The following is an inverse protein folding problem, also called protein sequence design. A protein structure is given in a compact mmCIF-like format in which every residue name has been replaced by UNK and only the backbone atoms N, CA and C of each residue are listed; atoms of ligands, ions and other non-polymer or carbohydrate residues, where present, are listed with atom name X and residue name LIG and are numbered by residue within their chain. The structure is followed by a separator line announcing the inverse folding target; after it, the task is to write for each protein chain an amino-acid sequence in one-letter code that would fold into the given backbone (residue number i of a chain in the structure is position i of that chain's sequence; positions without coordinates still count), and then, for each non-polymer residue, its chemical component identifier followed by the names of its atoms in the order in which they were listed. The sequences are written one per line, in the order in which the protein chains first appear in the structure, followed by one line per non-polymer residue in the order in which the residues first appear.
data_IF_511961507513
#
_entry.id   IF_511961507513
#
_cell.length_a   1.000
_cell.length_b   1.000
_cell.length_c   1.000
_cell.angle_alpha   90.00
_cell.angle_beta   90.00
_cell.angle_gamma   90.00
#
_symmetry.space_group_name_H-M   'P 1'
#
loop_
_entity.id
_entity.type
_entity.pdbx_description
1 polymer ?
#
# COMPACT_ATOMS: atom_id res chain seq x y z
N UNK A 1 -16.03 0.77 20.57
CA UNK A 1 -15.94 0.00 19.13
C UNK A 1 -14.58 -0.78 18.94
N UNK A 2 -14.96 -2.32 19.00
CA UNK A 2 -13.60 -3.16 18.84
C UNK A 2 -12.86 -2.57 17.59
N UNK A 3 -13.03 -2.26 15.98
CA UNK A 3 -12.32 -2.05 15.07
C UNK A 3 -11.52 -0.86 15.89
N UNK A 4 -12.54 0.01 16.12
CA UNK A 4 -10.68 1.63 16.47
C UNK A 4 -10.36 1.26 17.27
N UNK A 5 -10.53 0.56 18.54
CA UNK A 5 -9.78 -0.69 19.23
C UNK A 5 -8.40 -1.17 18.94
N UNK A 6 -8.72 -1.67 17.72
CA UNK A 6 -7.47 -2.60 17.22
C UNK A 6 -6.94 -1.62 16.37
N UNK A 7 -7.84 -0.55 15.89
CA UNK A 7 -6.32 0.05 14.80
C UNK A 7 -5.34 1.25 16.20
N UNK A 8 -6.31 1.35 17.15
CA UNK A 8 -5.50 2.29 17.63
C UNK A 8 -4.07 1.22 18.62
N UNK A 9 -4.65 0.17 18.67
CA UNK A 9 -3.31 -0.75 19.20
C UNK A 9 -2.25 -1.33 17.79
N UNK A 10 -2.74 -1.32 16.68
CA UNK A 10 -1.90 -1.36 15.54
C UNK A 10 -1.05 -0.30 15.35
N UNK A 11 -1.60 1.03 15.41
CA UNK A 11 -0.77 2.41 15.40
C UNK A 11 0.37 2.46 16.48
N UNK A 12 -0.11 1.78 18.15
CA UNK A 12 1.05 1.98 19.04
C UNK A 12 1.94 1.03 19.09
N UNK A 13 1.82 -0.07 18.36
CA UNK A 13 2.75 -1.00 18.03
C UNK A 13 3.96 -0.47 17.16
N UNK A 14 3.67 1.13 16.21
CA UNK A 14 4.89 1.13 15.59
C UNK A 14 5.64 0.50 14.68
N UNK A 15 5.09 -0.17 13.74
CA UNK A 15 5.80 -1.22 13.25
C UNK A 15 6.51 -0.60 11.87
N UNK A 16 7.45 0.09 12.39
CA UNK A 16 8.30 1.16 11.60
C UNK A 16 9.04 0.23 10.81
N UNK A 17 8.87 0.18 9.41
CA UNK A 17 9.83 0.08 8.19
C UNK A 17 10.98 1.07 7.43
N UNK A 18 12.15 0.74 8.04
CA UNK A 18 13.18 1.79 7.41
C UNK A 18 13.41 1.30 5.94
N UNK A 19 12.92 0.13 5.44
CA UNK A 19 13.95 -0.51 4.27
C UNK A 19 14.72 -1.34 4.44
N UNK A 20 15.31 -1.69 6.08
CA UNK A 20 16.14 -2.79 6.43
C UNK A 20 15.32 -3.85 7.15
N UNK A 21 15.84 -5.34 6.92
CA UNK A 21 15.35 -6.46 7.16
C UNK A 21 14.89 -6.41 8.65
N UNK A 22 15.98 -6.21 9.09
CA UNK A 22 15.73 -5.86 10.82
C UNK A 22 14.91 -4.66 11.33
N UNK A 23 13.97 -4.28 10.59
CA UNK A 23 13.12 -2.74 10.83
C UNK A 23 11.68 -3.35 10.88
N UNK A 24 10.67 -2.99 11.00
CA UNK A 24 8.99 -3.40 10.57
C UNK A 24 8.55 -3.91 12.03
N UNK A 25 9.08 -5.35 12.36
CA UNK A 25 8.67 -5.95 13.79
C UNK A 25 7.04 -6.00 13.75
N UNK A 26 6.89 -6.52 12.21
CA UNK A 26 4.94 -6.63 12.56
C UNK A 26 4.53 -7.79 12.69
N UNK A 27 5.36 -8.71 13.85
CA UNK A 27 5.22 -9.79 14.90
C UNK A 27 4.50 -9.40 15.68
N UNK A 28 4.47 -8.00 15.86
CA UNK A 28 3.50 -6.94 17.23
C UNK A 28 2.58 -7.13 16.53
N UNK A 29 1.99 -6.47 15.04
CA UNK A 29 1.18 -6.52 14.97
C UNK A 29 0.02 -7.82 14.50
N UNK A 30 0.54 -8.82 14.10
CA UNK A 30 0.41 -10.17 13.87
C UNK A 30 0.01 -10.82 15.55
N UNK A 31 0.93 -10.30 16.61
CA UNK A 31 0.12 -11.23 18.21
C UNK A 31 -1.52 -9.97 18.44
N UNK A 32 -1.23 -9.12 17.57
CA UNK A 32 -2.46 -8.17 18.52
C UNK A 32 -3.84 -8.46 17.67
N UNK A 33 -3.37 -8.85 16.16
CA UNK A 33 -4.27 -9.55 15.30
C UNK A 33 -4.86 -10.89 15.57
N UNK A 34 -4.17 -11.91 16.19
CA UNK A 34 -4.49 -13.31 16.53
C UNK A 34 -5.11 -12.71 18.05
N UNK A 35 -4.47 -12.07 18.66
CA UNK A 35 -5.58 -12.10 20.07
C UNK A 35 -6.84 -10.99 19.75
N UNK A 36 -7.35 -10.51 18.36
CA UNK A 36 -8.13 -10.21 17.75
C UNK A 36 -9.02 -11.30 17.89
N UNK A 37 -8.56 -12.22 17.30
CA UNK A 37 -9.15 -13.58 16.91
C UNK A 37 -9.91 -14.52 17.65
N UNK A 38 -9.08 -13.91 19.10
CA UNK A 38 -8.61 -15.95 20.20
C UNK A 38 -10.61 -15.62 20.41
N UNK A 39 -10.87 -17.02 20.24
CA UNK A 39 -11.86 -16.97 20.83
C UNK A 39 -13.12 -17.46 19.60
N UNK A 40 -12.77 -17.27 18.35
CA UNK A 40 -13.49 -16.90 17.23
C UNK A 40 -13.04 -18.39 16.36
N UNK A 41 -13.95 -18.82 15.56
CA UNK A 41 -13.85 -20.30 14.83
C UNK A 41 -13.32 -20.15 13.40
N UNK A 42 -11.83 -19.70 13.25
CA UNK A 42 -11.03 -19.49 12.35
C UNK A 42 -9.82 -20.09 12.58
N UNK A 43 -9.39 -20.11 11.24
CA UNK A 43 -7.92 -20.86 11.39
C UNK A 43 -6.96 -19.72 11.12
N UNK A 44 -5.60 -19.82 11.75
CA UNK A 44 -4.97 -18.59 12.13
C UNK A 44 -3.69 -19.43 11.90
N UNK A 45 -2.55 -18.66 11.05
CA UNK A 45 -1.05 -19.23 10.48
C UNK A 45 -0.51 -17.72 10.63
N UNK A 46 1.35 -18.33 10.65
CA UNK A 46 1.83 -17.00 10.93
C UNK A 46 3.28 -17.53 9.58
N UNK A 47 3.39 -16.48 9.06
CA UNK A 47 4.50 -16.98 8.52
C UNK A 47 5.66 -15.69 8.43
N UNK A 48 7.31 -16.30 9.11
CA UNK A 48 7.91 -15.31 9.62
C UNK A 48 9.32 -15.29 8.07
N UNK A 49 9.42 -14.56 7.42
CA UNK A 49 10.34 -14.53 6.37
C UNK A 49 11.72 -13.89 6.93
N UNK A 50 12.14 -12.88 8.02
CA UNK A 50 13.28 -12.83 8.90
C UNK A 50 12.63 -12.69 10.39
N UNK A 51 13.35 -12.98 11.22
CA UNK A 51 13.29 -12.39 12.61
C UNK A 51 12.26 -10.82 12.89
N UNK A 52 11.26 -11.28 13.58
CA UNK A 52 10.46 -10.63 13.84
C UNK A 52 9.20 -9.80 12.43
N UNK A 53 9.43 -9.99 11.09
CA UNK A 53 9.02 -9.78 9.86
C UNK A 53 7.45 -10.82 10.05
N UNK A 54 6.64 -10.93 10.43
CA UNK A 54 5.79 -11.81 10.67
C UNK A 54 4.51 -11.66 9.42
N UNK A 55 4.22 -12.39 8.76
CA UNK A 55 2.55 -11.73 7.98
C UNK A 55 1.48 -13.41 8.71
N UNK A 56 0.23 -13.06 8.87
CA UNK A 56 -0.64 -13.39 9.30
C UNK A 56 -1.69 -13.53 8.61
N UNK A 57 -2.41 -15.24 8.44
CA UNK A 57 -3.43 -15.27 7.91
C UNK A 57 -4.61 -16.15 8.59
N UNK A 58 -5.92 -15.20 8.64
CA UNK A 58 -7.13 -15.82 9.62
C UNK A 58 -7.50 -16.63 8.20
N UNK A 59 -8.02 -17.48 8.80
CA UNK A 59 -8.66 -18.13 7.16
C UNK A 59 -10.27 -18.91 7.97
N UNK A 60 -11.68 -18.34 7.12
CA UNK A 60 -12.69 -18.25 8.22
C UNK A 60 -13.23 -19.80 6.84
N UNK A 61 -13.31 -21.04 7.06
CA UNK A 61 -13.88 -21.92 6.29
C UNK A 61 -15.19 -21.46 5.85
N UNK A 62 -15.64 -21.82 4.08
CA UNK A 62 -16.55 -21.57 3.37
C UNK A 62 -16.62 -23.10 2.61
N UNK A 63 -17.97 -22.54 1.81
CA UNK A 63 -18.35 -23.43 0.64
C UNK A 63 -17.11 -23.76 -0.26
N UNK A 64 -16.66 -24.75 -0.39
CA UNK A 64 -15.84 -25.30 -1.28
C UNK A 64 -15.84 -24.80 -3.15
N UNK A 65 -17.47 -25.14 -3.27
CA UNK A 65 -18.11 -24.65 -4.74
C UNK A 65 -18.08 -23.43 -4.94
N UNK A 66 -17.88 -22.51 -3.89
CA UNK A 66 -17.87 -21.25 -4.02
C UNK A 66 -16.48 -20.58 -4.23
N UNK A 67 -16.41 -19.08 -4.90
CA UNK A 67 -15.23 -18.36 -4.74
C UNK A 67 -14.91 -18.19 -3.70
N UNK A 68 -13.24 -18.24 -3.75
CA UNK A 68 -12.81 -17.69 -2.19
C UNK A 68 -12.56 -16.26 -2.48
N UNK A 69 -12.67 -15.49 -1.28
CA UNK A 69 -12.24 -14.19 -1.33
C UNK A 69 -11.27 -13.88 -0.11
N UNK A 70 -10.06 -13.09 -0.80
CA UNK A 70 -9.14 -12.17 0.73
C UNK A 70 -9.05 -11.10 0.81
N UNK A 71 -9.45 -10.80 1.93
CA UNK A 71 -9.14 -8.93 2.10
C UNK A 71 -7.57 -9.55 2.81
N UNK A 72 -6.16 -8.28 1.83
CA UNK A 72 -4.87 -8.63 2.50
C UNK A 72 -5.17 -6.66 2.81
N UNK A 73 -4.53 -6.91 3.66
CA UNK A 73 -4.02 -5.37 4.35
C UNK A 73 -2.57 -5.20 5.16
N UNK A 74 -1.46 -4.37 4.36
CA UNK A 74 -0.37 -4.85 5.38
C UNK A 74 -0.34 -4.07 6.93
N UNK A 75 0.57 -4.67 7.65
CA UNK A 75 0.67 -3.96 9.06
C UNK A 75 2.22 -3.19 9.38
N UNK A 76 2.79 -2.88 8.12
CA UNK A 76 3.97 -2.34 8.51
C UNK A 76 3.50 -0.60 7.89
N UNK A 77 3.96 0.05 8.53
CA UNK A 77 4.04 1.72 8.28
C UNK A 77 5.76 2.21 7.84
N UNK A 78 5.56 2.87 7.41
CA UNK A 78 6.55 4.25 6.65
C UNK A 78 7.65 4.71 8.18
N UNK A 79 8.34 5.40 8.04
CA UNK A 79 9.55 6.57 9.18
C UNK A 79 8.46 7.21 9.29
N UNK A 80 8.59 8.47 10.24
CA UNK A 80 8.12 9.69 10.37
C UNK A 80 9.12 10.25 10.60
N UNK A 81 8.87 12.20 10.25
CA UNK A 81 9.98 12.82 10.97
C UNK A 81 9.42 14.09 11.85
N UNK A 82 9.58 13.26 12.88
CA UNK A 82 8.89 13.47 14.33
C UNK A 82 8.72 15.42 14.34
N UNK A 83 9.63 15.88 14.07
CA UNK A 83 9.37 17.55 14.25
C UNK A 83 8.15 18.19 13.60
N UNK A 84 8.07 17.26 12.52
CA UNK A 84 6.71 18.04 11.72
C UNK A 84 5.70 17.41 12.58
N UNK A 85 5.54 16.50 12.66
CA UNK A 85 3.85 15.98 13.41
C UNK A 85 3.36 17.00 14.17
N UNK A 86 1.96 17.19 14.50
CA UNK A 86 1.71 18.25 15.31
C UNK A 86 0.75 17.66 16.21
N UNK A 87 0.99 16.22 16.32
CA UNK A 87 0.57 14.98 17.23
C UNK A 87 1.51 14.05 17.39
N UNK A 88 1.31 13.13 18.31
CA UNK A 88 2.23 12.02 18.55
C UNK A 88 2.31 10.94 17.52
N UNK A 89 3.02 10.56 16.79
CA UNK A 89 2.58 9.81 15.58
C UNK A 89 2.25 8.21 16.16
N UNK A 90 2.73 7.60 17.03
CA UNK A 90 2.86 6.22 17.69
C UNK A 90 1.29 6.02 18.99
N UNK A 91 0.86 7.36 19.00
CA UNK A 91 0.03 7.25 20.45
C UNK A 91 -1.54 7.11 19.60
N UNK A 92 -2.12 7.06 18.54
CA UNK A 92 -3.22 7.07 18.37
C UNK A 92 -4.38 8.05 18.57
N UNK A 93 -4.14 9.06 19.29
CA UNK A 93 -4.70 9.99 19.58
C UNK A 93 -6.03 9.98 18.83
N UNK A 94 -7.57 10.31 19.73
CA UNK A 94 -8.77 10.78 19.26
C UNK A 94 -8.95 12.30 19.97
N UNK A 95 -9.26 13.24 19.00
CA UNK A 95 -9.59 14.17 19.10
C UNK A 95 -10.26 14.84 18.37
N UNK A 96 -11.64 15.41 18.70
CA UNK A 96 -12.80 16.40 17.92
C UNK A 96 -13.03 14.85 16.49
N UNK A 97 -13.10 14.03 17.25
CA UNK A 97 -13.96 12.80 16.15
C UNK A 97 -12.49 12.34 15.04
N UNK A 98 -11.24 12.89 15.01
CA UNK A 98 -10.50 11.95 14.17
C UNK A 98 -9.59 11.86 15.33
N UNK A 99 -8.69 10.41 14.36
CA UNK A 99 -7.99 9.81 15.06
C UNK A 99 -6.33 10.44 14.10
N UNK A 100 -5.59 10.34 14.99
CA UNK A 100 -4.39 10.55 14.72
C UNK A 100 -3.14 10.11 14.66
N UNK A 101 -2.35 9.44 13.68
CA UNK A 101 -1.62 8.19 14.01
C UNK A 101 -0.64 7.93 12.24
N UNK A 102 0.32 7.71 12.70
CA UNK A 102 1.00 6.93 11.70
C UNK A 102 0.24 5.52 11.49
N UNK A 103 -0.29 5.58 9.92
CA UNK A 103 -0.98 4.16 9.80
C UNK A 103 -2.56 4.49 9.04
N UNK A 104 -2.87 5.09 10.60
CA UNK A 104 -3.99 6.12 10.44
C UNK A 104 -5.31 5.95 8.92
N UNK A 105 -4.16 6.20 8.07
CA UNK A 105 -4.62 6.29 6.66
C UNK A 105 -4.22 5.05 5.75
N UNK A 106 -3.12 4.91 5.89
CA UNK A 106 -1.80 3.98 4.85
C UNK A 106 -1.60 3.24 6.24
N UNK A 107 -2.19 1.83 6.14
CA UNK A 107 -3.46 1.54 5.80
C UNK A 107 -4.14 0.68 6.68
N UNK A 108 -3.48 0.77 8.29
CA UNK A 108 -3.76 0.06 9.10
C UNK A 108 -5.14 0.24 9.29
N UNK A 109 -5.78 1.39 9.52
CA UNK A 109 -7.30 1.73 9.40
C UNK A 109 -8.25 0.63 8.36
N UNK A 110 -7.57 0.28 7.45
CA UNK A 110 -8.71 -0.81 6.43
C UNK A 110 -8.05 -1.65 6.35
N UNK A 111 -6.98 -2.39 7.79
CA UNK A 111 -6.32 -3.75 7.85
C UNK A 111 -7.32 -3.99 9.10
N UNK A 112 -7.71 -3.01 9.97
CA UNK A 112 -8.29 -2.81 11.08
C UNK A 112 -9.87 -3.42 10.75
N UNK A 113 -10.47 -2.80 10.02
CA UNK A 113 -11.70 -2.88 9.53
C UNK A 113 -11.89 -4.63 8.62
N UNK A 114 -10.84 -4.66 7.59
CA UNK A 114 -11.16 -5.80 7.09
C UNK A 114 -10.69 -7.09 8.21
N UNK A 115 -10.02 -7.39 8.99
CA UNK A 115 -9.89 -7.53 10.54
C UNK A 115 -11.18 -8.31 11.67
N UNK A 116 -12.12 -6.90 11.36
CA UNK A 116 -13.38 -6.80 11.92
C UNK A 116 -14.56 -7.36 11.11
N UNK A 117 -14.38 -7.65 9.90
CA UNK A 117 -15.96 -7.80 8.89
C UNK A 117 -15.25 -9.49 9.06
N UNK A 118 -13.79 -10.18 8.38
CA UNK A 118 -13.74 -11.27 9.00
C UNK A 118 -14.32 -12.20 10.08
N UNK A 119 -13.79 -11.05 11.25
CA UNK A 119 -14.57 -11.59 12.19
C UNK A 119 -16.16 -11.98 12.82
N UNK A 120 -17.01 -10.88 12.04
CA UNK A 120 -18.22 -11.02 11.73
C UNK A 120 -18.17 -12.08 10.94
N UNK A 121 -17.77 -12.14 9.88
CA UNK A 121 -18.00 -13.31 9.17
C UNK A 121 -17.97 -14.22 9.71
N UNK A 122 -17.03 -14.73 10.80
CA UNK A 122 -16.94 -16.06 11.17
C UNK A 122 -17.96 -16.37 12.21
N UNK A 123 -18.64 -15.38 13.36
CA UNK A 123 -19.47 -15.30 14.02
C UNK A 123 -20.82 -15.39 13.38
N UNK A 124 -21.22 -15.07 12.67
CA UNK A 124 -22.35 -15.15 11.86
C UNK A 124 -22.89 -16.76 11.07
N UNK A 125 -21.42 -17.11 10.65
CA UNK A 125 -21.44 -18.57 10.31
C UNK A 125 -21.27 -17.93 8.71
N UNK A 126 -20.49 -18.22 7.89
CA UNK A 126 -19.82 -17.89 6.68
C UNK A 126 -20.66 -18.90 5.53
N UNK A 127 -21.60 -18.72 4.93
CA UNK A 127 -22.23 -18.56 3.68
C UNK A 127 -21.60 -18.79 2.50
N UNK A 128 -20.85 -18.29 2.26
CA UNK A 128 -20.21 -18.10 1.09
C UNK A 128 -18.77 -18.91 0.53
N UNK A 129 -17.97 -18.56 -0.29
CA UNK A 129 -16.54 -19.27 -0.56
C UNK A 129 -15.64 -19.06 0.85
N UNK A 130 -14.78 -19.62 0.79
CA UNK A 130 -13.39 -19.51 2.07
C UNK A 130 -13.47 -17.73 1.88
N UNK A 131 -12.98 -17.34 3.14
CA UNK A 131 -12.94 -15.83 3.21
C UNK A 131 -11.00 -16.20 3.93
N UNK A 132 -10.28 -15.51 3.44
CA UNK A 132 -8.73 -15.31 4.26
C UNK A 132 -8.86 -13.30 4.31
N UNK A 133 -8.96 -13.30 5.78
CA UNK A 133 -7.70 -11.99 6.12
C UNK A 133 -6.43 -12.06 6.02
N UNK A 134 -5.70 -11.29 5.85
CA UNK A 134 -3.90 -11.59 5.39
C UNK A 134 -3.74 -10.22 6.00
N UNK A 135 -2.79 -10.09 6.87
CA UNK A 135 -1.77 -9.17 7.79
C UNK A 135 -0.57 -8.95 7.22
N UNK A 136 -0.10 -8.55 5.91
CA UNK A 136 1.01 -8.71 5.04
C UNK A 136 2.30 -7.86 5.62
N UNK A 137 3.39 -8.30 5.88
CA UNK A 137 4.80 -7.91 6.25
C UNK A 137 5.43 -6.99 4.97
N UNK A 138 6.12 -6.50 5.25
CA UNK A 138 6.86 -5.59 4.51
C UNK A 138 6.56 -4.63 3.05
N UNK A 139 5.12 -4.70 3.56
CA UNK A 139 4.84 -3.93 1.81
C UNK A 139 5.17 -2.28 1.62
N UNK A 140 5.67 -1.76 2.36
CA UNK A 140 6.68 -0.17 2.20
C UNK A 140 7.66 -0.17 2.10
N UNK A 141 8.32 -1.62 2.11
CA UNK A 141 9.61 -1.67 1.36
C UNK A 141 10.16 -2.72 0.66
N UNK A 142 8.77 -2.60 -0.41
CA UNK A 142 8.43 -3.31 -1.76
C UNK A 142 8.35 -4.90 -1.46
N UNK A 143 7.99 -4.74 -0.16
CA UNK A 143 7.07 -7.06 -0.24
C UNK A 143 8.04 -7.95 -0.11
N UNK A 144 9.28 -7.54 -0.63
CA UNK A 144 10.23 -8.86 0.04
C UNK A 144 10.25 -9.66 0.60
N UNK A 145 10.02 -9.34 1.87
CA UNK A 145 9.83 -10.30 3.07
C UNK A 145 8.43 -10.29 3.34
N UNK A 146 7.80 -9.77 2.43
CA UNK A 146 6.26 -10.12 2.76
C UNK A 146 5.60 -11.00 1.41
N UNK A 147 4.72 -10.09 0.54
CA UNK A 147 4.05 -10.82 -0.61
C UNK A 147 4.82 -11.57 -1.47
N UNK A 148 6.31 -11.10 -1.59
CA UNK A 148 7.02 -12.11 -2.75
C UNK A 148 7.54 -13.77 -2.05
N UNK A 149 7.69 -13.10 -0.28
CA UNK A 149 8.27 -14.50 0.37
C UNK A 149 7.12 -15.07 0.67
N UNK A 150 5.51 -14.63 0.64
CA UNK A 150 4.41 -15.83 0.71
C UNK A 150 4.28 -16.49 -0.82
N UNK A 151 4.21 -15.49 -2.28
CA UNK A 151 4.31 -15.82 -3.29
C UNK A 151 4.78 -17.05 -3.47
N UNK A 152 6.32 -17.01 -3.01
CA UNK A 152 7.25 -18.21 -3.71
C UNK A 152 7.16 -19.26 -2.75
N UNK A 153 6.82 -18.89 -1.26
CA UNK A 153 7.59 -19.83 -0.23
C UNK A 153 6.07 -21.00 0.10
N UNK A 154 4.88 -20.07 0.05
CA UNK A 154 3.93 -20.31 0.80
C UNK A 154 2.66 -19.70 -0.24
N UNK A 155 2.62 -20.14 -1.78
CA UNK A 155 1.45 -20.00 -2.68
C UNK A 155 0.10 -20.38 -2.09
N UNK A 156 -0.33 -21.89 -1.63
CA UNK A 156 -1.39 -21.88 -1.20
C UNK A 156 -2.09 -21.43 0.29
N UNK A 157 -1.27 -20.69 0.82
CA UNK A 157 -1.98 -19.85 2.02
C UNK A 157 -2.81 -19.39 2.33
N UNK A 158 -3.62 -18.85 0.70
CA UNK A 158 -4.68 -18.06 0.80
C UNK A 158 -4.89 -18.06 -0.73
N UNK A 159 -6.10 -17.91 -1.24
CA UNK A 159 -6.19 -17.38 -2.92
C UNK A 159 -5.96 -16.34 -3.21
N UNK A 160 -4.95 -16.42 -3.94
CA UNK A 160 -4.37 -14.95 -4.97
C UNK A 160 -5.88 -14.03 -6.25
N UNK A 161 -6.71 -15.23 -6.41
CA UNK A 161 -7.78 -14.98 -7.49
C UNK A 161 -8.29 -13.86 -7.31
N UNK A 162 -9.03 -14.02 -6.00
CA UNK A 162 -9.71 -12.64 -5.69
C UNK A 162 -9.39 -11.79 -4.57
N UNK A 163 -8.62 -11.12 -4.50
CA UNK A 163 -8.05 -10.33 -3.46
C UNK A 163 -8.78 -8.92 -3.47
N UNK A 164 -8.93 -8.64 -2.36
CA UNK A 164 -8.94 -6.77 -2.07
C UNK A 164 -7.89 -6.23 -1.19
N UNK A 165 -7.76 -5.40 -1.61
CA UNK A 165 -5.96 -4.63 -1.18
C UNK A 165 -6.67 -2.99 -0.83
N UNK A 166 -5.68 -2.68 -0.53
CA UNK A 166 -5.60 -1.02 -0.26
C UNK A 166 -5.79 -0.28 -1.79
N UNK A 167 -6.16 0.97 -1.79
CA UNK A 167 -6.36 1.70 -2.88
C UNK A 167 -7.82 1.74 -3.66
N UNK A 168 -8.26 2.80 -3.21
CA UNK A 168 -9.86 2.45 -4.01
C UNK A 168 -10.70 2.95 -3.24
N UNK A 169 -11.78 2.93 -3.41
CA UNK A 169 -12.96 3.72 -2.63
C UNK A 169 -12.77 5.11 -2.39
N UNK A 170 -11.81 5.43 -3.91
CA UNK A 170 -12.07 7.36 -4.18
C UNK A 170 -13.64 7.86 -4.49
N UNK A 171 -14.25 8.67 -3.82
CA UNK A 171 -15.21 9.22 -3.67
C UNK A 171 -15.46 10.12 -5.10
N UNK A 172 -16.41 9.66 -5.95
CA UNK A 172 -16.43 10.09 -7.58
C UNK A 172 -17.79 11.00 -7.56
N UNK A 173 -18.18 12.21 -8.04
CA UNK A 173 -19.28 12.41 -7.91
C UNK A 173 -20.47 11.39 -8.76
N UNK A 174 -21.10 10.91 -7.63
CA UNK A 174 -22.32 10.30 -8.59
C UNK A 174 -21.57 8.84 -8.48
N UNK A 175 -20.57 8.29 -7.72
CA UNK A 175 -19.81 6.90 -7.98
C UNK A 175 -18.61 6.81 -6.62
N UNK A 176 -18.26 5.35 -7.06
CA UNK A 176 -16.77 4.92 -5.64
C UNK A 176 -16.47 4.44 -7.06
N UNK A 177 -14.58 5.16 -6.83
CA UNK A 177 -13.60 4.21 -7.71
C UNK A 177 -13.14 3.15 -7.60
N UNK A 178 -12.76 2.35 -8.29
CA UNK A 178 -12.56 1.32 -7.66
C UNK A 178 -10.98 0.91 -9.01
N UNK A 179 -9.75 0.30 -8.01
CA UNK A 179 -8.18 1.04 -8.91
C UNK A 179 -8.67 -1.17 -9.17
N UNK A 180 -8.65 -1.86 -10.42
CA UNK A 180 -8.39 -2.87 -10.77
C UNK A 180 -7.15 -2.67 -11.70
N UNK A 181 -5.81 -2.33 -11.45
CA UNK A 181 -4.97 -2.46 -12.00
C UNK A 181 -3.73 -1.01 -11.55
N UNK A 182 -2.58 -1.61 -11.37
CA UNK A 182 -1.37 -0.68 -10.93
C UNK A 182 0.19 -0.36 -11.90
N UNK A 183 0.44 0.25 -11.81
CA UNK A 183 1.96 0.82 -12.73
C UNK A 183 2.78 -0.24 -12.13
N UNK A 184 3.89 -0.49 -12.47
CA UNK A 184 4.62 -1.33 -12.33
C UNK A 184 5.83 -0.16 -11.86
N UNK A 185 6.43 -0.58 -10.74
CA UNK A 185 7.13 0.20 -9.36
C UNK A 185 8.82 -0.35 -10.12
N UNK A 186 9.60 0.47 -10.75
CA UNK A 186 11.13 0.46 -11.17
C UNK A 186 11.75 1.40 -10.64
N UNK A 187 12.18 0.93 -8.97
CA UNK A 187 13.02 1.90 -8.43
C UNK A 187 14.48 1.81 -9.24
N UNK A 188 15.29 2.65 -9.31
CA UNK A 188 16.98 2.56 -9.95
C UNK A 188 17.37 3.42 -8.82
N UNK A 189 18.91 2.69 -8.64
CA UNK A 189 19.80 3.52 -8.08
C UNK A 189 21.40 3.76 -9.27
N UNK A 190 20.94 5.36 -9.28
CA UNK A 190 22.66 5.49 -9.96
C UNK A 190 23.38 5.43 -9.48
N UNK A 191 24.69 5.06 -9.72
CA UNK A 191 26.09 5.41 -9.09
C UNK A 191 27.04 5.75 -10.02
N UNK A 192 27.29 7.04 -9.59
CA UNK A 192 28.29 7.72 -10.93
C UNK A 192 29.45 8.21 -10.49
N UNK A 193 30.44 7.15 -11.43
CA UNK A 193 31.99 7.58 -10.82
C UNK A 193 32.48 8.68 -11.91
N UNK A 194 33.50 9.06 -10.91
CA UNK A 194 34.44 10.66 -11.46
C UNK A 194 35.76 10.50 -10.38
N UNK A 195 36.88 11.78 -11.08
CA UNK A 195 37.96 11.90 -10.25
C UNK A 195 37.72 12.55 -8.97
N UNK A 196 38.16 12.36 -8.04
CA UNK A 196 38.57 12.65 -6.80
C UNK A 196 39.83 13.66 -7.32
N UNK A 197 39.68 15.28 -6.38
CA UNK A 197 40.26 15.97 -6.68
C UNK A 197 40.29 17.02 -5.77
N UNK A 198 41.48 18.22 -5.57
CA UNK A 198 40.67 18.91 -4.67
C UNK A 198 40.10 20.26 -5.56
N UNK A 199 39.25 20.91 -4.22
CA UNK A 199 38.28 21.93 -4.85
C UNK A 199 39.34 22.98 -5.38
N UNK A 200 39.95 23.25 -5.21
CA UNK A 200 40.87 24.60 -5.91
C UNK A 200 41.60 24.51 -7.04
N UNK A 201 41.52 22.92 -7.89
CA UNK A 201 42.27 22.47 -8.83
C UNK A 201 41.23 21.72 -9.86
N UNK A 202 40.04 22.24 -10.33
CA UNK A 202 39.09 21.89 -10.56
C UNK A 202 39.39 21.20 -12.70
N UNK A 203 40.00 21.93 -13.00
CA UNK A 203 40.61 21.80 -14.52
C UNK A 203 40.91 20.49 -14.72
N UNK A 204 40.63 19.46 -15.72
CA UNK A 204 41.01 18.38 -16.51
C UNK A 204 40.19 17.45 -15.32
N UNK A 205 39.46 17.65 -14.47
CA UNK A 205 39.09 16.64 -13.44
C UNK A 205 37.68 15.82 -14.43
N UNK A 206 36.75 15.02 -14.18
CA UNK A 206 35.55 14.39 -13.87
C UNK A 206 35.47 14.05 -13.21
N UNK A 207 34.40 15.11 -12.83
CA UNK A 207 33.47 15.28 -11.40
C UNK A 207 32.24 14.44 -11.24
N UNK A 208 32.45 13.70 -10.87
CA UNK A 208 30.97 12.79 -10.57
C UNK A 208 29.68 14.19 -10.34
N UNK A 209 29.67 14.75 -9.76
CA UNK A 209 28.79 15.85 -8.89
C UNK A 209 28.18 16.26 -10.42
N UNK A 210 29.59 16.95 -11.23
CA UNK A 210 28.75 17.35 -12.80
C UNK A 210 27.66 16.38 -13.18
N UNK A 211 28.47 15.28 -13.34
CA UNK A 211 27.62 14.21 -14.37
C UNK A 211 26.26 14.20 -13.66
N UNK A 212 26.00 13.95 -12.50
CA UNK A 212 24.89 13.60 -11.64
C UNK A 212 23.89 14.91 -11.98
N UNK A 213 24.34 15.60 -12.02
CA UNK A 213 23.63 17.31 -12.09
C UNK A 213 23.17 17.03 -13.35
N UNK A 214 23.68 16.26 -14.75
CA UNK A 214 23.26 16.67 -15.99
C UNK A 214 22.48 15.26 -16.11
N UNK A 215 22.47 14.59 -15.54
CA UNK A 215 21.08 13.04 -15.50
C UNK A 215 20.20 13.71 -15.07
N UNK A 216 20.34 14.13 -13.97
CA UNK A 216 18.55 15.04 -12.95
C UNK A 216 18.37 15.77 -14.09
N UNK A 217 19.12 16.47 -15.03
CA UNK A 217 18.89 17.19 -15.93
C UNK A 217 17.80 16.82 -17.33
N UNK A 218 18.33 15.50 -17.53
CA UNK A 218 17.63 14.73 -18.50
C UNK A 218 16.97 13.82 -18.47
N UNK A 219 16.84 13.64 -17.11
CA UNK A 219 15.40 12.83 -16.32
C UNK A 219 14.57 14.00 -16.05
N UNK A 220 14.60 14.97 -15.62
CA UNK A 220 13.72 16.40 -15.56
C UNK A 220 12.96 16.33 -16.59
N UNK A 221 13.75 16.54 -18.29
CA UNK A 221 13.47 16.86 -19.60
C UNK A 221 12.65 15.91 -20.31
N UNK A 222 12.43 14.57 -19.69
CA UNK A 222 12.35 12.93 -20.62
C UNK A 222 11.05 13.37 -20.46
N UNK A 223 10.12 13.54 -21.58
CA UNK A 223 8.90 12.84 -21.69
C UNK A 223 8.54 10.90 -21.88
N UNK A 224 8.16 10.34 -21.22
CA UNK A 224 7.99 9.17 -20.90
C UNK A 224 7.05 8.82 -21.89
N UNK A 225 6.73 7.50 -22.68
CA UNK A 225 5.97 7.47 -23.79
C UNK A 225 4.70 7.38 -23.05
N UNK A 226 3.71 8.03 -23.02
CA UNK A 226 2.26 7.68 -23.18
C UNK A 226 1.81 6.51 -23.64
N UNK A 227 0.80 5.49 -23.44
CA UNK A 227 -0.24 4.66 -24.26
C UNK A 227 -1.56 4.37 -23.20
N UNK A 228 -2.55 5.04 -24.54
CA UNK A 228 -4.22 4.47 -23.79
C UNK A 228 -3.89 2.65 -23.71
N UNK A 229 -5.00 2.26 -22.58
CA UNK A 229 -5.58 1.24 -22.83
C UNK A 229 -7.17 0.81 -22.19
N UNK A 230 -7.92 0.14 -21.86
CA UNK A 230 -8.92 -0.14 -21.87
C UNK A 230 -8.96 0.66 -20.50
N UNK A 231 -8.33 0.30 -19.81
CA UNK A 231 -8.40 0.75 -18.38
C UNK A 231 -8.45 2.06 -18.03
N UNK A 232 -7.70 2.87 -18.63
CA UNK A 232 -7.11 4.44 -18.87
C UNK A 232 -8.48 4.66 -19.67
N UNK A 233 -9.03 4.32 -20.84
CA UNK A 233 -10.40 4.66 -21.64
C UNK A 233 -11.65 4.64 -20.60
N UNK A 234 -11.70 3.40 -19.64
CA UNK A 234 -12.79 3.19 -18.83
C UNK A 234 -12.90 4.54 -17.44
N UNK A 235 -11.50 4.90 -17.00
CA UNK A 235 -11.46 5.75 -16.01
C UNK A 235 -12.40 6.97 -16.65
N UNK A 236 -11.67 7.48 -17.90
CA UNK A 236 -11.78 9.09 -18.51
C UNK A 236 -13.25 8.87 -18.78
N UNK A 237 -13.89 7.73 -18.77
CA UNK A 237 -15.48 7.94 -19.49
C UNK A 237 -16.19 8.11 -17.77
N UNK A 238 -15.62 7.45 -17.01
CA UNK A 238 -16.36 7.53 -15.28
C UNK A 238 -16.49 9.14 -15.54
N UNK A 239 -15.60 10.35 -16.00
CA UNK A 239 -15.75 11.51 -15.54
C UNK A 239 -17.15 12.51 -16.57
N UNK A 240 -17.35 11.93 -17.68
CA UNK A 240 -18.52 12.28 -18.56
C UNK A 240 -18.91 13.65 -18.80
N UNK A 241 -17.14 13.48 -19.46
CA UNK A 241 -16.62 14.45 -20.25
C UNK A 241 -17.45 14.93 -21.42
N UNK A 242 -17.46 16.08 -21.86
CA UNK A 242 -17.95 15.96 -23.35
C UNK A 242 -17.33 15.07 -24.40
N UNK A 243 -17.99 14.85 -25.60
CA UNK A 243 -16.78 14.14 -26.58
C UNK A 243 -15.77 14.52 -26.63
N UNK A 244 -15.45 15.66 -27.42
CA UNK A 244 -13.85 16.24 -27.42
C UNK A 244 -13.06 16.16 -26.32
N UNK A 245 -13.22 16.80 -25.22
CA UNK A 245 -12.75 16.73 -23.89
C UNK A 245 -11.99 14.84 -23.90
N UNK A 246 -13.31 14.40 -23.85
CA UNK A 246 -13.00 12.66 -23.31
C UNK A 246 -12.25 12.23 -24.83
N UNK A 247 -12.13 12.40 -25.55
CA UNK A 247 -11.14 11.87 -27.25
C UNK A 247 -9.55 12.08 -26.71
N UNK A 248 -9.66 13.66 -26.49
CA UNK A 248 -8.30 14.50 -26.35
C UNK A 248 -7.46 13.94 -25.14
N UNK A 249 -8.23 13.23 -23.55
CA UNK A 249 -8.10 12.45 -22.61
C UNK A 249 -7.14 11.53 -22.87
N UNK A 250 -8.00 10.66 -23.57
CA UNK A 250 -7.91 8.91 -23.96
C UNK A 250 -6.82 9.22 -25.28
N UNK A 251 -6.60 10.15 -26.18
CA UNK A 251 -5.47 9.99 -26.99
C UNK A 251 -3.98 10.99 -26.52
N UNK A 252 -3.94 10.80 -25.00
CA UNK A 252 -2.94 11.65 -24.78
C UNK A 252 -2.75 12.60 -24.90
N UNK A 253 -3.59 13.92 -25.88
CA UNK A 253 -3.32 15.07 -26.10
C UNK A 253 -4.61 16.01 -24.90
N UNK A 254 -4.83 15.80 -24.58
CA UNK A 254 -5.94 16.54 -23.20
C UNK A 254 -5.27 17.25 -22.07
N UNK A 255 -5.82 18.42 -21.67
CA UNK A 255 -5.42 18.87 -20.38
C UNK A 255 -6.06 18.02 -19.43
N UNK A 256 -4.63 17.00 -18.31
CA UNK A 256 -5.53 16.27 -17.19
C UNK A 256 -5.92 17.30 -16.07
N UNK A 257 -6.00 18.50 -16.13
CA UNK A 257 -5.98 19.35 -15.32
C UNK A 257 -7.97 19.38 -15.17
N UNK A 258 -8.43 18.64 -16.07
CA UNK A 258 -9.36 18.97 -16.47
C UNK A 258 -10.45 17.60 -15.12
N UNK A 259 -9.56 17.06 -14.70
CA UNK A 259 -9.69 16.38 -13.48
C UNK A 259 -10.64 16.46 -12.51
N UNK A 260 -9.94 17.96 -12.16
CA UNK A 260 -9.94 18.88 -11.00
C UNK A 260 -8.61 18.43 -10.26
N UNK A 261 -8.86 19.07 -8.57
CA UNK A 261 -7.78 18.58 -8.02
C UNK A 261 -7.35 17.33 -7.47
N UNK A 262 -6.47 16.88 -8.04
CA UNK A 262 -6.17 15.71 -8.03
C UNK A 262 -5.61 14.48 -7.01
N UNK A 263 -5.73 15.16 -5.74
CA UNK A 263 -5.22 15.16 -4.57
C UNK A 263 -5.57 13.70 -4.20
N UNK A 264 -6.83 13.47 -4.92
CA UNK A 264 -7.38 12.27 -4.82
C UNK A 264 -7.27 11.04 -5.66
N UNK A 265 -6.47 11.86 -6.90
CA UNK A 265 -5.73 10.85 -7.81
C UNK A 265 -4.63 10.70 -7.98
N UNK A 266 -3.79 11.45 -6.80
CA UNK A 266 -2.23 11.09 -6.99
C UNK A 266 -1.63 10.29 -7.11
N UNK A 267 -2.56 9.37 -5.81
CA UNK A 267 -2.52 8.13 -5.52
C UNK A 267 -2.65 6.88 -6.00
N UNK A 268 -3.40 7.41 -7.33
CA UNK A 268 -4.13 6.71 -8.11
C UNK A 268 -3.46 6.21 -9.17
N UNK A 269 -2.52 7.28 -9.94
CA UNK A 269 -1.44 6.98 -10.91
C UNK A 269 -0.05 6.97 -10.35
#
# INVERSE_FOLDING_TARGET
DDTLSLLQELIRNACVNDLTPDSGHEVRNADSLEKFFAGEDVQIERFESHPGRVSIVVTVPGDPDQEPLTLMGHTDVVPVDEPKWTKPPFEALIEDGKLYGRGSVDMLFITATMAAVTREVARAGNTGGTLAFVGMADEEARGGLGVRFMSENHPDAFSWKNCLSETGGSHLPGAVGFNVGEKGAGQRRLHVHGDAGHGSTPYGKDFAIVKIGEVARRIAAAEPPTASNEIWEGFVRTFKFDPQTEQELIDGTGDYSKFGNLDAYAHAF
#
